data_IF_085551618862
#
_entry.id   IF_085551618862
#
_cell.length_a   1.000
_cell.length_b   1.000
_cell.length_c   1.000
_cell.angle_alpha   90.00
_cell.angle_beta   90.00
_cell.angle_gamma   90.00
#
_symmetry.space_group_name_H-M   'P 1'
#
loop_
_entity.id
_entity.type
_entity.pdbx_description
1 polymer ?
#
# COMPACT_ATOMS: atom_id res chain seq x y z
N UNK A 1 -9.40 -17.07 -12.87
CA UNK A 1 -9.70 -16.60 -11.80
C UNK A 1 -8.32 -15.64 -11.09
N UNK A 2 -8.51 -14.25 -11.57
CA UNK A 2 -7.13 -13.67 -10.62
C UNK A 2 -7.20 -13.48 -9.01
N UNK A 3 -6.34 -14.20 -8.59
CA UNK A 3 -6.41 -14.64 -7.49
C UNK A 3 -5.61 -13.17 -6.87
N UNK A 4 -6.37 -12.40 -6.55
CA UNK A 4 -6.19 -11.32 -5.99
C UNK A 4 -6.22 -11.28 -4.35
N UNK A 5 -4.64 -11.58 -4.23
CA UNK A 5 -4.24 -11.79 -2.67
C UNK A 5 -4.63 -10.72 -1.79
N UNK A 6 -4.32 -10.49 -0.58
CA UNK A 6 -3.80 -9.24 0.27
C UNK A 6 -2.74 -8.42 -0.23
N UNK A 7 -3.47 -7.13 -0.38
CA UNK A 7 -2.77 -5.84 0.01
C UNK A 7 -1.72 -5.63 0.93
N UNK A 8 -1.12 -5.11 1.07
CA UNK A 8 0.57 -5.18 2.00
C UNK A 8 0.21 -3.36 1.95
N UNK A 9 -0.02 -2.83 3.33
CA UNK A 9 0.30 -1.69 3.50
C UNK A 9 1.50 -1.68 4.57
N UNK A 10 2.54 -0.65 4.80
CA UNK A 10 3.40 -0.40 5.16
C UNK A 10 3.41 1.39 5.69
N UNK A 11 4.42 1.50 7.22
CA UNK A 11 4.40 2.94 7.55
C UNK A 11 3.80 3.09 8.81
N UNK A 12 2.76 2.48 8.70
CA UNK A 12 1.61 2.50 9.75
C UNK A 12 0.48 3.63 9.59
N UNK A 13 -0.20 4.11 10.79
CA UNK A 13 -1.08 4.99 10.08
C UNK A 13 -1.09 6.26 11.93
N UNK A 14 -1.24 7.29 12.05
CA UNK A 14 -1.58 7.63 12.78
C UNK A 14 -2.40 7.60 13.88
N UNK A 15 -3.71 6.45 14.07
CA UNK A 15 -4.25 5.99 14.58
C UNK A 15 -3.87 4.47 15.36
N UNK A 16 -2.60 3.95 14.53
CA UNK A 16 -1.95 3.11 14.78
C UNK A 16 -1.32 2.97 16.25
N UNK A 17 -1.17 1.86 16.97
CA UNK A 17 -0.24 1.71 17.95
C UNK A 17 1.00 2.08 17.67
N UNK A 18 1.99 2.41 18.60
CA UNK A 18 3.79 2.28 18.24
C UNK A 18 4.36 1.31 18.26
N UNK A 19 3.67 0.21 18.45
CA UNK A 19 4.27 -0.83 18.30
C UNK A 19 3.86 -1.37 16.36
N UNK A 20 3.54 -0.67 15.63
CA UNK A 20 2.74 -1.01 14.53
C UNK A 20 3.71 -0.39 13.50
N UNK A 21 4.22 1.25 14.43
CA UNK A 21 5.32 2.21 13.35
C UNK A 21 6.58 1.71 13.10
N UNK A 22 6.64 0.61 12.64
CA UNK A 22 7.88 -0.03 12.22
C UNK A 22 8.18 -0.49 11.15
N UNK A 23 9.65 -0.29 10.20
CA UNK A 23 9.72 -0.11 8.92
C UNK A 23 9.67 -1.82 8.25
N UNK A 24 10.05 -2.48 9.20
CA UNK A 24 9.50 -4.21 8.69
C UNK A 24 8.16 -4.80 9.21
N UNK A 25 7.23 -3.69 9.73
CA UNK A 25 5.83 -4.04 9.69
C UNK A 25 4.93 -4.15 8.67
N UNK A 26 3.97 -4.97 8.48
CA UNK A 26 3.32 -5.54 7.32
C UNK A 26 1.87 -5.96 7.59
N UNK A 27 0.79 -5.16 7.15
CA UNK A 27 -0.66 -5.12 7.48
C UNK A 27 -1.34 -5.59 6.35
N UNK A 28 -2.30 -6.48 5.73
CA UNK A 28 -2.51 -7.46 5.02
C UNK A 28 -3.82 -6.65 5.21
N UNK A 29 -4.62 -6.07 3.54
CA UNK A 29 -6.25 -5.80 3.74
C UNK A 29 -6.71 -6.88 2.73
N UNK A 30 -8.26 -6.74 2.31
CA UNK A 30 -8.30 -7.54 1.43
C UNK A 30 -8.49 -6.10 0.54
N UNK A 31 -8.26 -6.60 -1.24
CA UNK A 31 -8.01 -5.92 -1.88
C UNK A 31 -9.50 -4.75 -2.09
N UNK A 32 -10.79 -4.88 -1.52
CA UNK A 32 -11.89 -4.42 -1.99
C UNK A 32 -12.18 -3.46 -0.41
N UNK A 33 -11.00 -3.68 0.60
CA UNK A 33 -11.59 -3.33 2.00
C UNK A 33 -11.00 -1.61 1.67
N UNK A 34 -11.75 -0.76 1.85
CA UNK A 34 -11.65 0.98 2.44
C UNK A 34 -11.61 0.90 3.61
N UNK A 35 -10.20 1.46 3.91
CA UNK A 35 -9.79 1.65 5.33
C UNK A 35 -9.82 3.13 5.51
N UNK A 36 -9.94 3.77 5.98
CA UNK A 36 -9.95 5.71 6.68
C UNK A 36 -8.91 5.89 7.32
N UNK A 37 -8.16 5.17 6.98
CA UNK A 37 -6.61 5.71 7.82
C UNK A 37 -5.19 4.73 6.75
N UNK A 38 -5.21 4.00 5.83
CA UNK A 38 -5.34 3.77 4.44
C UNK A 38 -4.47 4.97 3.39
N UNK A 39 -3.64 5.18 3.04
CA UNK A 39 -3.80 6.03 1.78
C UNK A 39 -2.60 5.25 0.49
N UNK A 40 -1.99 5.53 -0.32
CA UNK A 40 -0.95 5.31 -1.58
C UNK A 40 -0.05 6.59 -1.45
N UNK A 41 0.87 6.02 -1.61
CA UNK A 41 2.46 6.70 -2.44
C UNK A 41 2.51 6.35 -3.67
N UNK A 42 2.25 7.32 -4.68
CA UNK A 42 3.27 6.93 -6.23
C UNK A 42 4.29 6.97 -5.30
N UNK A 43 5.19 5.91 -6.82
CA UNK A 43 6.74 5.66 -6.76
C UNK A 43 6.74 6.17 -8.68
N UNK A 44 8.03 6.59 -8.77
CA UNK A 44 8.20 6.82 -9.80
C UNK A 44 9.54 5.93 -10.72
N UNK A 45 9.26 5.62 -11.62
CA UNK A 45 10.12 4.65 -12.18
C UNK A 45 11.05 5.57 -12.76
N UNK A 46 12.25 5.15 -12.37
CA UNK A 46 13.78 5.62 -12.81
C UNK A 46 13.76 5.98 -14.29
N UNK A 47 14.96 6.05 -14.89
CA UNK A 47 14.84 5.63 -16.72
C UNK A 47 14.98 4.11 -16.76
N UNK A 48 15.72 3.34 -16.10
CA UNK A 48 15.81 1.76 -16.08
C UNK A 48 14.35 1.33 -15.87
N UNK A 49 13.61 1.89 -15.17
CA UNK A 49 12.39 1.55 -14.93
C UNK A 49 11.41 1.71 -15.82
N UNK A 50 10.83 0.82 -16.63
CA UNK A 50 9.25 1.01 -17.47
C UNK A 50 8.26 0.76 -16.71
N UNK A 51 7.55 1.80 -16.56
CA UNK A 51 6.12 1.86 -16.00
C UNK A 51 5.65 2.39 -15.06
N UNK A 52 5.42 3.68 -14.91
CA UNK A 52 4.45 4.85 -14.07
C UNK A 52 3.14 4.03 -14.44
N UNK A 53 2.40 3.52 -13.91
CA UNK A 53 1.07 3.29 -14.48
C UNK A 53 -0.08 3.61 -13.28
N UNK A 54 -0.44 4.86 -13.12
CA UNK A 54 -1.62 5.37 -12.20
C UNK A 54 -2.36 6.20 -12.87
N UNK A 55 -3.39 5.43 -13.84
CA UNK A 55 -4.17 5.93 -14.55
C UNK A 55 -5.31 5.53 -13.70
N UNK A 56 -6.00 6.61 -12.63
CA UNK A 56 -7.24 6.60 -12.55
C UNK A 56 -7.92 7.66 -13.52
N UNK A 57 -9.08 6.99 -14.05
CA UNK A 57 -9.81 7.95 -15.05
C UNK A 57 -10.44 9.17 -14.54
#
# INVERSE_FOLDING_TARGET
MSTSGDRVVRGGSWYGRPKRARSAFRLAYRPYQKVFNVGFRVTCSGPDATGVTIAAK
#
